data_IF_433564278629
#
_entry.id   IF_433564278629
#
_cell.length_a   1.000
_cell.length_b   1.000
_cell.length_c   1.000
_cell.angle_alpha   90.00
_cell.angle_beta   90.00
_cell.angle_gamma   90.00
#
_symmetry.space_group_name_H-M   'P 1'
#
loop_
_entity.id
_entity.type
_entity.pdbx_description
1 polymer ?
#
# COMPACT_ATOMS: atom_id res chain seq x y z
N UNK A 1 19.44 -12.20 12.62
CA UNK A 1 19.13 -12.51 11.08
C UNK A 1 18.86 -11.31 10.44
N UNK A 2 19.41 -10.68 8.89
CA UNK A 2 19.51 -9.74 8.21
C UNK A 2 18.67 -9.88 6.97
N UNK A 3 17.53 -9.37 6.92
CA UNK A 3 16.12 -9.24 5.85
C UNK A 3 16.60 -8.21 5.36
N UNK A 4 16.75 -7.89 3.57
CA UNK A 4 16.51 -7.18 2.83
C UNK A 4 14.68 -6.81 2.25
N UNK A 5 14.22 -5.83 2.91
CA UNK A 5 12.78 -5.73 2.36
C UNK A 5 12.87 -4.77 1.18
N UNK A 6 12.60 -4.86 -0.09
CA UNK A 6 11.97 -3.68 -0.99
C UNK A 6 10.61 -3.88 -1.52
N UNK A 7 10.01 -2.12 -1.43
CA UNK A 7 9.07 -2.40 -1.19
C UNK A 7 8.81 -0.46 -2.04
N UNK A 8 7.30 -0.21 -1.73
CA UNK A 8 7.48 1.19 -2.53
C UNK A 8 7.20 2.04 -1.61
N UNK A 9 8.06 1.97 -0.44
CA UNK A 9 8.22 2.96 0.51
C UNK A 9 9.64 4.21 0.47
N UNK A 10 9.43 4.93 0.78
CA UNK A 10 10.33 6.47 0.58
C UNK A 10 9.75 7.69 -0.31
N UNK A 11 8.71 7.15 -0.70
CA UNK A 11 8.48 8.16 -1.67
C UNK A 11 7.29 9.38 -1.19
N UNK A 12 7.26 9.28 0.01
CA UNK A 12 6.26 10.65 0.96
C UNK A 12 4.74 9.77 0.51
N UNK A 13 4.14 8.41 -0.40
CA UNK A 13 2.91 8.00 -0.19
C UNK A 13 2.53 7.21 1.06
N UNK A 14 2.28 8.03 2.37
CA UNK A 14 1.73 7.17 3.70
C UNK A 14 1.78 6.09 3.54
N UNK A 15 0.75 5.76 2.72
CA UNK A 15 0.52 4.18 3.19
C UNK A 15 1.82 3.04 2.59
N UNK A 16 2.04 3.71 1.52
CA UNK A 16 3.61 2.57 1.48
C UNK A 16 4.48 3.02 2.42
N UNK A 17 4.72 4.09 2.67
CA UNK A 17 5.63 4.44 4.02
C UNK A 17 5.49 3.85 5.40
N UNK A 18 3.99 2.85 5.66
CA UNK A 18 3.54 2.79 6.87
C UNK A 18 4.16 0.74 6.86
N UNK A 19 4.62 0.56 5.52
CA UNK A 19 5.00 -1.03 5.70
C UNK A 19 6.26 -1.22 6.62
N UNK A 20 7.58 -0.30 5.92
CA UNK A 20 8.61 -0.38 6.96
C UNK A 20 8.33 -0.08 8.93
N UNK A 21 7.44 0.49 8.77
CA UNK A 21 7.06 0.82 10.57
C UNK A 21 6.55 -0.69 10.70
N UNK A 22 5.56 -1.32 10.08
CA UNK A 22 4.87 -2.74 10.14
C UNK A 22 6.21 -3.47 10.69
N UNK A 23 6.79 -3.67 9.66
CA UNK A 23 7.95 -4.69 9.93
C UNK A 23 8.86 -4.55 11.11
N UNK A 24 9.38 -3.28 11.23
CA UNK A 24 10.40 -3.08 12.35
C UNK A 24 9.36 -3.46 13.41
N UNK A 25 8.27 -3.35 13.90
CA UNK A 25 7.71 -3.72 15.00
C UNK A 25 7.40 -5.05 14.71
N UNK A 26 7.11 -5.69 13.68
CA UNK A 26 6.53 -7.03 13.90
C UNK A 26 7.84 -7.94 13.99
N UNK A 27 9.30 -8.00 13.26
CA UNK A 27 10.47 -8.41 13.15
C UNK A 27 11.42 -7.82 13.98
N UNK A 28 11.16 -6.97 15.37
CA UNK A 28 12.07 -6.32 16.13
C UNK A 28 13.53 -7.30 16.26
N UNK A 29 13.69 -8.76 16.52
CA UNK A 29 14.87 -9.80 16.64
C UNK A 29 15.34 -9.78 15.12
N UNK A 30 15.31 -8.92 14.65
CA UNK A 30 16.10 -8.90 12.82
C UNK A 30 16.79 -8.10 12.74
N UNK A 31 17.69 -7.80 12.01
CA UNK A 31 18.21 -6.61 11.45
C UNK A 31 17.53 -6.47 10.21
N UNK A 32 16.53 -5.30 9.87
CA UNK A 32 15.75 -4.87 8.91
C UNK A 32 16.38 -3.66 7.32
N UNK A 33 17.00 -4.04 6.53
CA UNK A 33 17.36 -3.23 5.66
C UNK A 33 15.98 -2.94 4.47
N UNK A 34 15.83 -1.26 4.36
CA UNK A 34 14.94 -1.22 3.62
C UNK A 34 15.60 -0.32 2.43
N UNK A 35 14.76 -1.46 1.45
CA UNK A 35 15.23 -1.27 -0.37
C UNK A 35 13.81 -0.40 -0.98
N UNK A 36 14.19 0.68 -1.83
CA UNK A 36 13.15 1.60 -2.68
C UNK A 36 12.85 0.89 -4.10
N UNK A 37 11.50 0.38 -4.21
CA UNK A 37 11.38 -0.79 -5.37
C UNK A 37 12.16 -0.15 -7.00
N UNK A 38 11.81 1.50 -6.69
CA UNK A 38 12.24 2.17 -8.15
C UNK A 38 13.49 2.27 -8.53
N UNK A 39 14.30 2.45 -7.14
CA UNK A 39 16.03 2.86 -7.11
C UNK A 39 16.86 1.48 -6.60
N UNK A 40 17.44 1.72 -7.61
CA UNK A 40 18.17 -0.06 -7.48
C UNK A 40 19.46 0.49 -6.34
N UNK A 41 19.62 0.23 -5.69
CA UNK A 41 21.10 0.30 -4.66
C UNK A 41 21.75 -1.02 -4.39
N UNK A 42 22.62 -1.17 -4.26
CA UNK A 42 23.93 -2.67 -3.78
C UNK A 42 23.53 -2.86 -2.61
N UNK A 43 22.94 -4.50 -2.89
CA UNK A 43 22.39 -5.35 -1.63
C UNK A 43 23.78 -5.80 -0.94
N UNK A 44 23.87 -5.77 0.30
CA UNK A 44 24.75 -6.84 0.82
C UNK A 44 25.05 -8.33 0.70
N UNK A 45 26.14 -8.89 0.93
CA UNK A 45 26.14 -10.21 0.21
C UNK A 45 25.82 -10.87 1.46
N UNK A 46 25.53 -10.99 2.46
CA UNK A 46 25.54 -11.29 3.86
C UNK A 46 24.03 -11.06 4.38
N UNK A 47 23.18 -10.90 3.53
CA UNK A 47 21.93 -11.49 3.65
C UNK A 47 21.21 -12.68 3.38
N UNK A 48 20.63 -12.87 4.68
CA UNK A 48 19.96 -14.51 4.75
C UNK A 48 18.25 -14.22 4.55
N UNK A 49 17.90 -12.90 3.99
CA UNK A 49 16.50 -13.20 3.55
C UNK A 49 16.44 -12.05 2.56
N UNK A 50 15.71 -12.24 1.25
CA UNK A 50 15.10 -11.26 0.81
C UNK A 50 13.60 -10.86 0.49
N UNK A 51 12.88 -9.76 0.80
CA UNK A 51 11.73 -9.67 0.96
C UNK A 51 11.22 -8.62 0.17
N UNK A 52 10.50 -9.16 -0.89
CA UNK A 52 9.80 -7.89 -2.15
C UNK A 52 8.51 -7.89 -1.45
N UNK A 53 7.95 -6.52 -0.82
CA UNK A 53 6.39 -6.40 -0.30
C UNK A 53 6.48 -4.97 0.21
N UNK A 54 4.83 -5.27 0.60
CA UNK A 54 4.28 -3.96 0.93
C UNK A 54 4.06 -3.32 -0.48
N UNK A 55 2.70 -3.08 -0.71
CA UNK A 55 1.93 -1.98 -1.79
C UNK A 55 1.77 -3.07 -3.08
N UNK A 56 1.01 -2.24 -3.94
CA UNK A 56 1.07 -2.65 -5.27
C UNK A 56 2.20 -2.58 -6.25
N UNK A 57 3.14 -3.31 -5.65
CA UNK A 57 4.83 -3.48 -6.56
C UNK A 57 4.92 -4.61 -7.59
N UNK A 58 3.33 -5.40 -7.70
CA UNK A 58 4.04 -6.41 -8.98
C UNK A 58 3.13 -6.12 -10.06
N UNK A 59 3.74 -4.80 -11.24
CA UNK A 59 3.28 -4.62 -12.62
C UNK A 59 4.64 -3.92 -13.02
N UNK A 60 4.02 -4.40 -14.44
CA UNK A 60 5.08 -3.68 -15.83
C UNK A 60 4.58 -2.79 -16.36
N UNK A 61 4.24 -1.53 -16.15
CA UNK A 61 4.28 -0.33 -16.48
C UNK A 61 4.65 0.09 -17.54
N UNK A 62 4.52 -0.37 -18.66
CA UNK A 62 5.16 0.25 -19.92
C UNK A 62 4.62 1.36 -20.99
N UNK A 63 5.36 2.56 -21.27
CA UNK A 63 4.79 3.22 -22.22
C UNK A 63 4.81 1.84 -23.78
N UNK A 64 4.19 2.48 -25.26
CA UNK A 64 4.14 1.01 -26.06
C UNK A 64 5.44 0.65 -26.43
N UNK A 65 7.06 1.65 -25.93
CA UNK A 65 7.98 1.36 -26.59
C UNK A 65 8.79 1.09 -25.73
N UNK A 66 8.56 0.64 -24.25
CA UNK A 66 9.48 0.34 -22.91
C UNK A 66 9.00 -1.31 -22.43
N UNK A 67 9.17 -2.43 -22.97
CA UNK A 67 8.77 -3.54 -21.83
C UNK A 67 10.20 -4.41 -22.18
N UNK A 68 10.52 -4.59 -21.10
CA UNK A 68 10.08 -4.38 -19.85
C UNK A 68 10.58 -3.37 -19.08
N UNK A 69 9.08 -2.49 -18.59
CA UNK A 69 9.27 -1.13 -17.70
C UNK A 69 10.19 -0.83 -16.75
N UNK A 70 10.70 0.32 -16.43
CA UNK A 70 12.29 0.71 -15.55
C UNK A 70 11.64 0.25 -14.33
N UNK A 71 10.67 0.63 -13.79
CA UNK A 71 9.99 -0.39 -12.34
C UNK A 71 10.44 -1.69 -12.50
N UNK A 72 9.88 -2.50 -13.57
CA UNK A 72 10.02 -4.15 -13.36
C UNK A 72 11.74 -4.42 -13.34
N UNK A 73 12.51 -3.43 -14.29
CA UNK A 73 13.95 -4.05 -14.00
C UNK A 73 14.75 -3.43 -13.02
N UNK A 74 13.89 -2.39 -11.80
CA UNK A 74 14.76 -2.01 -10.91
C UNK A 74 14.67 -3.36 -9.95
N UNK A 75 12.95 -3.84 -10.19
CA UNK A 75 12.29 -4.84 -9.14
C UNK A 75 13.27 -6.11 -9.61
N UNK A 76 13.73 -6.11 -10.69
CA UNK A 76 14.74 -7.39 -11.43
C UNK A 76 15.81 -7.23 -11.11
N UNK A 77 16.78 -6.50 -10.82
CA UNK A 77 17.78 -5.91 -10.05
C UNK A 77 17.86 -6.80 -9.09
N UNK A 78 16.93 -6.41 -7.80
CA UNK A 78 16.76 -7.20 -6.71
C UNK A 78 16.36 -8.93 -6.29
N UNK A 79 15.37 -9.36 -7.38
CA UNK A 79 15.57 -11.14 -7.67
C UNK A 79 16.50 -11.52 -8.24
N UNK A 80 17.19 -10.80 -9.14
CA UNK A 80 18.35 -11.54 -9.83
C UNK A 80 19.18 -11.25 -8.42
N UNK A 81 19.64 -10.36 -7.73
CA UNK A 81 20.69 -10.58 -6.80
C UNK A 81 20.83 -11.99 -5.29
N UNK A 82 19.75 -11.92 -5.42
CA UNK A 82 19.07 -13.17 -4.37
C UNK A 82 18.87 -13.84 -5.14
N UNK A 83 18.45 -14.25 -6.51
CA UNK A 83 18.94 -15.85 -7.14
C UNK A 83 20.66 -15.80 -7.45
N UNK A 84 21.18 -15.20 -7.98
CA UNK A 84 22.52 -15.17 -7.87
C UNK A 84 23.41 -15.71 -6.87
N UNK A 85 23.01 -14.66 -5.39
CA UNK A 85 23.54 -15.23 -4.44
C UNK A 85 22.77 -16.47 -3.54
N UNK A 86 22.03 -17.40 -3.88
CA UNK A 86 21.02 -18.49 -3.87
C UNK A 86 20.82 -17.81 -2.58
N UNK A 87 20.39 -16.93 -2.09
CA UNK A 87 19.45 -16.37 -0.76
C UNK A 87 17.96 -16.37 -0.96
N UNK A 88 17.52 -16.69 0.29
CA UNK A 88 15.64 -17.53 0.24
C UNK A 88 15.21 -15.80 0.00
N UNK A 89 14.35 -15.75 -0.54
CA UNK A 89 13.41 -14.72 -1.19
C UNK A 89 11.96 -14.92 -1.23
N UNK A 90 11.08 -13.82 -1.33
CA UNK A 90 9.39 -14.08 -1.17
C UNK A 90 8.75 -12.94 -1.52
N UNK A 91 7.59 -12.54 -2.07
CA UNK A 91 6.62 -11.68 -1.58
C UNK A 91 5.70 -11.30 -0.88
N UNK A 92 5.67 -10.32 0.26
CA UNK A 92 4.74 -10.35 1.48
C UNK A 92 3.86 -9.22 0.98
N UNK A 93 2.59 -9.22 1.18
CA UNK A 93 1.72 -8.65 1.19
C UNK A 93 1.51 -7.57 -0.06
N UNK A 94 1.83 -8.18 -0.93
CA UNK A 94 2.08 -7.34 -2.82
C UNK A 94 0.47 -7.35 -3.30
N UNK A 95 0.60 -6.62 -3.49
CA UNK A 95 -0.55 -6.01 -4.75
C UNK A 95 -0.20 -6.17 -6.44
N UNK A 96 -1.17 -7.07 -7.34
CA UNK A 96 -0.77 -7.04 -8.93
C UNK A 96 -2.07 -5.61 -9.10
N UNK A 97 -1.11 -4.84 -9.69
CA UNK A 97 -1.94 -3.67 -10.92
C UNK A 97 -2.65 -4.26 -11.86
N UNK A 98 -3.96 -4.79 -11.87
CA UNK A 98 -4.62 -5.38 -12.54
C UNK A 98 -5.55 -5.01 -13.80
N UNK A 99 -5.37 -3.76 -13.13
CA UNK A 99 -6.60 -2.80 -14.30
C UNK A 99 -5.27 -1.66 -14.65
N UNK A 100 -5.41 -1.24 -15.99
CA UNK A 100 -4.74 -0.29 -16.47
C UNK A 100 -5.44 0.65 -15.61
N UNK A 101 -4.73 2.16 -15.02
CA UNK A 101 -5.26 3.28 -15.12
C UNK A 101 -5.94 3.78 -16.00
N UNK A 102 -6.80 4.90 -15.98
CA UNK A 102 -8.00 5.21 -17.39
C UNK A 102 -6.85 5.76 -18.31
N UNK A 103 -5.33 5.82 -18.26
CA UNK A 103 -4.73 6.71 -19.34
C UNK A 103 -4.67 5.14 -19.97
N UNK A 104 -4.85 5.66 -21.44
CA UNK A 104 -4.99 4.12 -22.25
C UNK A 104 -3.49 4.00 -22.95
N UNK A 105 -2.09 4.87 -22.07
CA UNK A 105 -0.94 4.80 -22.30
C UNK A 105 -0.16 3.64 -21.45
N UNK A 106 -0.93 2.84 -20.50
CA UNK A 106 -0.33 1.88 -19.52
C UNK A 106 -1.00 0.78 -19.93
N UNK A 107 -0.29 -0.30 -20.28
CA UNK A 107 -0.52 -1.96 -20.32
C UNK A 107 0.13 -2.50 -18.77
N UNK A 108 -0.79 -3.15 -18.21
CA UNK A 108 -0.23 -3.86 -16.92
C UNK A 108 -0.01 -5.45 -17.98
N UNK A 109 1.79 -5.56 -18.46
CA UNK A 109 1.91 -6.89 -18.55
C UNK A 109 2.50 -7.41 -17.62
N UNK A 110 1.69 -9.00 -17.20
CA UNK A 110 2.38 -9.74 -15.65
C UNK A 110 3.54 -10.46 -16.48
N UNK A 111 3.92 -10.75 -18.02
CA UNK A 111 4.55 -11.81 -18.73
C UNK A 111 6.53 -11.80 -18.11
N UNK A 112 6.82 -10.71 -17.96
CA UNK A 112 8.06 -9.99 -17.47
C UNK A 112 8.48 -10.89 -15.73
N UNK A 113 7.01 -11.21 -15.09
CA UNK A 113 7.18 -11.08 -13.42
C UNK A 113 7.21 -12.95 -13.37
N UNK A 114 7.03 -13.82 -14.31
CA UNK A 114 6.03 -15.02 -14.29
C UNK A 114 7.22 -15.73 -13.96
N UNK A 115 8.90 -15.89 -14.47
CA UNK A 115 9.90 -16.35 -13.68
C UNK A 115 10.06 -16.40 -12.50
N UNK A 116 9.65 -15.00 -11.52
CA UNK A 116 10.22 -14.70 -10.39
C UNK A 116 9.27 -15.10 -9.23
N UNK A 117 8.19 -15.28 -9.92
CA UNK A 117 6.60 -15.83 -9.05
C UNK A 117 6.87 -17.18 -9.10
N UNK A 118 7.29 -17.94 -10.12
CA UNK A 118 7.17 -19.29 -10.43
C UNK A 118 8.73 -19.91 -9.21
N UNK A 119 9.56 -19.14 -8.95
CA UNK A 119 10.93 -19.25 -8.36
C UNK A 119 10.49 -19.08 -6.95
N UNK A 120 9.82 -17.92 -6.46
CA UNK A 120 9.85 -17.51 -4.67
C UNK A 120 9.28 -18.30 -4.14
N UNK A 121 10.33 -18.12 -2.70
CA UNK A 121 9.65 -19.48 -1.65
C UNK A 121 8.65 -19.35 -1.20
N UNK A 122 7.81 -18.18 -1.01
CA UNK A 122 6.56 -17.60 -0.67
C UNK A 122 6.19 -16.57 -1.48
N UNK A 123 4.94 -16.67 -1.48
CA UNK A 123 4.23 -15.30 -2.00
C UNK A 123 2.88 -14.85 -1.24
N UNK A 124 2.69 -14.07 -0.32
CA UNK A 124 1.54 -13.48 0.28
C UNK A 124 0.94 -12.43 -0.42
N UNK A 125 -0.53 -12.33 -1.17
CA UNK A 125 -1.26 -10.89 -1.49
C UNK A 125 -2.14 -10.17 -0.93
N UNK A 126 -2.73 -9.30 -1.14
CA UNK A 126 -3.72 -8.55 -0.18
C UNK A 126 -4.93 -8.25 -0.81
N UNK A 127 -5.27 -9.12 -1.60
CA UNK A 127 -6.42 -9.86 -2.80
C UNK A 127 -7.07 -10.80 -3.07
N UNK A 128 -8.04 -11.53 -3.09
CA UNK A 128 -7.60 -12.97 -3.59
C UNK A 128 -7.91 -13.10 -5.14
N UNK A 129 -8.54 -11.60 -6.03
CA UNK A 129 -8.09 -11.86 -7.25
C UNK A 129 -6.38 -12.09 -7.44
N UNK A 130 -5.64 -11.23 -6.68
CA UNK A 130 -4.31 -11.59 -7.15
C UNK A 130 -4.08 -12.98 -6.86
N UNK A 131 -4.33 -13.79 -5.78
CA UNK A 131 -3.81 -15.60 -5.60
C UNK A 131 -4.01 -16.04 -6.72
N UNK A 132 -5.76 -16.12 -7.61
CA UNK A 132 -6.47 -16.31 -8.42
C UNK A 132 -5.33 -16.22 -10.14
N UNK A 133 -5.19 -14.97 -10.14
CA UNK A 133 -3.79 -14.13 -11.37
C UNK A 133 -2.65 -14.96 -10.88
N UNK A 134 -2.00 -15.22 -10.15
CA UNK A 134 -0.74 -15.57 -10.11
C UNK A 134 -0.39 -17.01 -10.25
N UNK A 135 -1.93 -18.06 -9.66
CA UNK A 135 -1.79 -19.02 -10.16
C UNK A 135 -2.04 -19.37 -11.83
N UNK A 136 -2.96 -18.77 -12.14
CA UNK A 136 -3.40 -18.42 -13.75
C UNK A 136 -2.22 -18.50 -14.92
N UNK A 137 -1.27 -17.30 -14.13
CA UNK A 137 -0.26 -17.39 -15.06
C UNK A 137 1.37 -18.13 -15.07
N UNK A 138 1.60 -18.65 -13.81
CA UNK A 138 2.40 -19.23 -13.58
C UNK A 138 1.88 -20.22 -13.59
N UNK A 139 0.91 -21.33 -13.30
CA UNK A 139 0.83 -22.61 -13.36
C UNK A 139 1.05 -23.10 -11.82
N UNK A 140 1.02 -22.48 -11.11
CA UNK A 140 1.13 -22.54 -9.36
C UNK A 140 0.08 -22.55 -8.94
N UNK A 141 -0.05 -24.43 -7.62
CA UNK A 141 -1.43 -24.15 -7.39
C UNK A 141 -0.61 -23.93 -5.71
N UNK A 142 -0.06 -24.05 -5.14
CA UNK A 142 0.45 -23.95 -4.05
C UNK A 142 1.52 -22.73 -3.58
N UNK A 143 1.45 -22.41 -2.27
CA UNK A 143 2.35 -21.32 -2.04
C UNK A 143 2.01 -19.92 -2.57
N UNK A 144 0.53 -19.56 -3.09
CA UNK A 144 -0.02 -18.23 -2.99
C UNK A 144 -1.08 -18.25 -1.72
N UNK A 145 -0.85 -17.22 -1.19
CA UNK A 145 -1.56 -17.17 0.02
C UNK A 145 -2.42 -15.50 0.29
N UNK A 146 -3.45 -15.16 0.16
CA UNK A 146 -4.36 -14.01 0.37
C UNK A 146 -4.23 -13.77 2.13
N UNK A 147 -4.20 -12.47 2.27
CA UNK A 147 -4.61 -12.00 3.48
C UNK A 147 -4.49 -10.82 3.40
N UNK A 148 -5.64 -9.82 4.34
CA UNK A 148 -5.54 -8.95 4.39
C UNK A 148 -4.33 -7.59 4.32
N UNK A 149 -4.16 -6.63 3.68
CA UNK A 149 -2.92 -5.51 3.62
C UNK A 149 -2.56 -5.95 4.99
N UNK A 150 -1.05 -5.80 5.24
CA UNK A 150 0.47 -5.54 6.55
C UNK A 150 -0.43 -4.60 7.09
N UNK A 151 -0.31 -3.64 6.29
CA UNK A 151 -0.89 -1.85 6.85
C UNK A 151 -1.77 -1.93 7.88
N UNK A 152 -2.75 -3.10 7.84
CA UNK A 152 -4.11 -3.30 8.79
C UNK A 152 -3.14 -3.76 10.19
N UNK A 153 -1.81 -3.92 10.43
CA UNK A 153 -1.20 -4.27 11.30
C UNK A 153 -0.58 -2.70 12.10
N UNK A 154 -0.42 -2.35 11.34
CA UNK A 154 -0.19 -0.76 12.00
C UNK A 154 -0.82 -0.01 13.26
N UNK A 155 -0.31 0.10 14.21
CA UNK A 155 -0.67 0.86 15.35
C UNK A 155 0.48 1.74 15.99
N UNK A 156 -0.47 3.25 15.93
CA UNK A 156 0.02 4.10 16.98
C UNK A 156 -1.34 4.40 17.63
N UNK A 157 -0.93 5.24 18.85
CA UNK A 157 -1.99 5.71 19.91
C UNK A 157 -2.14 7.25 19.25
N UNK A 158 -3.15 7.33 18.28
CA UNK A 158 -3.57 8.44 18.11
C UNK A 158 -4.33 9.08 19.22
N UNK A 159 -4.35 10.27 19.53
CA UNK A 159 -4.63 11.23 20.30
C UNK A 159 -6.57 10.98 20.02
N UNK A 160 -7.30 10.81 21.41
CA UNK A 160 -8.49 10.81 21.71
C UNK A 160 -8.96 12.80 20.88
N UNK A 161 -10.21 11.74 19.88
CA UNK A 161 -10.59 13.65 19.59
C UNK A 161 -10.83 14.75 20.81
N UNK A 162 -10.61 15.67 20.32
CA UNK A 162 -10.76 17.04 21.25
C UNK A 162 -12.52 16.84 21.92
N UNK A 163 -12.49 16.86 23.53
CA UNK A 163 -13.96 16.56 24.14
C UNK A 163 -14.68 17.76 24.02
N UNK A 164 -15.48 18.39 23.19
CA UNK A 164 -16.23 19.16 23.01
C UNK A 164 -16.03 19.92 21.49
N UNK A 165 -15.35 19.28 21.09
CA UNK A 165 -14.82 19.84 19.25
C UNK A 165 -16.27 19.47 18.24
N UNK A 166 -16.40 20.48 16.95
CA UNK A 166 -17.02 19.91 15.58
C UNK A 166 -16.90 18.51 15.23
N UNK A 167 -17.92 17.67 14.86
CA UNK A 167 -17.59 16.18 14.28
C UNK A 167 -16.50 16.87 13.16
N UNK A 168 -15.76 16.14 12.90
CA UNK A 168 -14.65 16.30 11.80
C UNK A 168 -15.06 15.06 10.55
N UNK A 169 -15.09 15.62 9.68
CA UNK A 169 -14.90 14.99 8.01
C UNK A 169 -13.34 14.91 7.56
N UNK A 170 -12.85 13.69 7.44
CA UNK A 170 -11.37 14.23 6.37
C UNK A 170 -11.80 13.57 5.08
N UNK A 171 -11.20 14.10 4.42
CA UNK A 171 -11.46 14.22 2.86
C UNK A 171 -9.80 13.19 2.81
N UNK A 172 -9.93 12.11 1.79
CA UNK A 172 -8.51 11.73 1.56
C UNK A 172 -8.51 11.91 0.27
N UNK A 173 -8.04 12.60 -0.85
CA UNK A 173 -8.38 12.25 -2.09
C UNK A 173 -7.21 11.31 -3.10
N UNK A 174 -7.64 10.86 -4.38
CA UNK A 174 -7.50 10.07 -4.73
C UNK A 174 -7.36 11.13 -6.47
N UNK A 175 -6.26 10.89 -6.76
CA UNK A 175 -6.36 11.57 -8.47
C UNK A 175 -6.66 13.26 -8.31
N UNK A 176 -6.88 14.12 -9.60
CA UNK A 176 -7.30 14.96 -9.85
C UNK A 176 -8.79 15.52 -9.30
N UNK A 177 -8.81 16.34 -7.73
CA UNK A 177 -9.63 17.20 -7.24
C UNK A 177 -10.37 18.03 -8.16
N UNK A 178 -11.22 17.86 -8.71
CA UNK A 178 -11.93 18.77 -9.61
C UNK A 178 -12.81 19.47 -8.88
N UNK A 179 -12.68 20.78 -8.99
CA UNK A 179 -13.35 22.19 -8.30
C UNK A 179 -14.52 21.92 -8.72
N UNK A 180 -15.01 21.66 -9.76
CA UNK A 180 -16.17 21.46 -10.36
C UNK A 180 -17.06 20.13 -10.22
N UNK A 181 -16.27 18.75 -9.86
CA UNK A 181 -16.74 17.81 -9.27
C UNK A 181 -18.17 17.75 -8.84
N UNK A 182 -19.53 17.77 -9.07
CA UNK A 182 -20.62 17.76 -8.45
C UNK A 182 -20.30 17.02 -6.92
N UNK A 183 -20.12 15.76 -7.04
CA UNK A 183 -20.02 15.12 -5.83
C UNK A 183 -19.13 15.27 -5.06
N UNK A 184 -17.82 16.06 -4.77
CA UNK A 184 -16.63 16.83 -3.85
C UNK A 184 -17.83 17.66 -3.53
N UNK A 185 -18.46 18.58 -4.27
CA UNK A 185 -18.87 19.74 -4.11
C UNK A 185 -20.08 19.52 -2.91
N UNK A 186 -21.02 18.68 -3.12
CA UNK A 186 -22.16 17.70 -2.46
C UNK A 186 -21.84 17.68 -1.31
N UNK A 187 -20.16 16.64 -1.41
CA UNK A 187 -19.83 16.28 0.09
C UNK A 187 -19.63 17.38 0.84
N UNK A 188 -19.08 18.24 0.83
CA UNK A 188 -18.30 19.62 1.17
C UNK A 188 -19.66 20.17 1.71
N UNK A 189 -20.62 20.74 1.02
CA UNK A 189 -21.72 21.24 1.27
C UNK A 189 -22.47 20.38 2.57
N UNK A 190 -22.75 18.99 2.27
CA UNK A 190 -23.20 18.21 3.23
C UNK A 190 -22.84 18.45 4.60
N UNK A 191 -21.13 18.04 4.81
CA UNK A 191 -20.66 17.89 5.84
C UNK A 191 -21.22 19.22 6.79
N UNK A 192 -20.66 20.71 5.87
CA UNK A 192 -21.05 22.19 6.40
C UNK A 192 -22.32 21.89 7.14
N UNK A 193 -23.79 21.35 6.43
CA UNK A 193 -24.88 21.72 6.58
C UNK A 193 -25.26 20.60 8.03
N UNK A 194 -24.24 19.83 8.41
CA UNK A 194 -24.36 19.29 9.61
C UNK A 194 -23.47 19.71 10.39
N UNK A 195 -22.62 20.49 10.23
CA UNK A 195 -21.97 21.66 11.32
C UNK A 195 -20.30 20.85 11.35
N UNK A 196 -20.14 20.06 10.48
CA UNK A 196 -18.56 19.50 10.61
C UNK A 196 -17.79 20.16 9.98
N UNK A 197 -16.59 20.11 10.80
CA UNK A 197 -15.07 20.70 10.39
C UNK A 197 -14.84 19.53 8.93
N UNK A 198 -14.28 20.16 7.95
CA UNK A 198 -13.54 19.48 6.85
C UNK A 198 -12.26 19.66 7.09
N UNK A 199 -11.85 18.57 6.54
CA UNK A 199 -10.17 18.59 6.78
C UNK A 199 -10.18 17.76 5.28
N UNK A 200 -8.82 18.08 4.60
CA UNK A 200 -8.86 17.29 3.42
C UNK A 200 -7.26 17.17 4.01
N UNK A 201 -6.50 15.62 3.65
CA UNK A 201 -5.23 15.26 4.08
C UNK A 201 -4.65 14.47 2.87
N UNK A 202 -3.27 15.34 2.23
CA UNK A 202 -2.71 14.47 1.19
C UNK A 202 -2.41 12.71 1.92
N UNK A 203 -2.41 12.07 0.83
CA UNK A 203 -1.92 10.53 1.33
C UNK A 203 -0.97 9.86 0.22
N UNK A 204 -1.25 10.32 -0.75
CA UNK A 204 -0.31 10.48 -1.77
C UNK A 204 1.11 11.15 -2.04
N UNK A 205 1.92 10.54 -3.09
CA UNK A 205 3.12 10.68 -3.32
C UNK A 205 3.31 12.76 -3.29
N UNK A 206 4.28 13.33 -3.34
CA UNK A 206 4.04 14.70 -3.54
C UNK A 206 3.70 15.28 -4.69
N UNK A 207 3.88 14.32 -5.89
CA UNK A 207 3.79 14.63 -7.06
C UNK A 207 2.08 14.60 -7.65
N UNK A 208 1.94 13.67 -6.60
CA UNK A 208 0.12 13.39 -6.87
C UNK A 208 -0.56 14.07 -6.08
N UNK A 209 -0.47 14.91 -5.25
CA UNK A 209 -1.12 15.12 -4.73
C UNK A 209 -1.23 17.37 -4.58
N UNK A 210 -0.02 17.60 -4.74
CA UNK A 210 -0.02 18.80 -4.64
C UNK A 210 -0.97 19.68 -5.43
N UNK A 211 -1.06 19.27 -6.28
CA UNK A 211 -2.53 20.33 -7.14
C UNK A 211 -3.73 19.88 -6.68
N UNK A 212 -4.19 19.10 -6.25
CA UNK A 212 -5.19 18.61 -5.36
C UNK A 212 -5.63 19.17 -4.12
N UNK A 213 -4.73 19.55 -3.39
CA UNK A 213 -5.28 20.05 -1.88
C UNK A 213 -5.40 21.52 -2.81
N UNK A 214 -4.88 22.08 -3.25
CA UNK A 214 -4.96 23.27 -3.66
C UNK A 214 -6.62 24.00 -4.45
N UNK A 215 -6.69 22.88 -5.14
CA UNK A 215 -7.89 22.60 -5.53
C UNK A 215 -9.21 22.79 -4.11
N UNK A 216 -9.21 21.66 -3.19
CA UNK A 216 -9.65 21.78 -2.14
C UNK A 216 -10.31 23.03 -1.89
N UNK A 217 -8.97 24.12 -1.32
CA UNK A 217 -9.83 25.37 -1.02
C UNK A 217 -10.39 26.58 -2.01
N UNK A 218 -10.67 25.88 -3.46
CA UNK A 218 -11.68 26.50 -4.22
C UNK A 218 -12.46 25.75 -4.16
N UNK A 219 -12.99 24.80 -3.78
CA UNK A 219 -14.49 24.35 -3.41
C UNK A 219 -14.78 24.71 -2.26
N UNK A 220 -13.98 25.09 -0.47
CA UNK A 220 -14.35 25.92 0.68
C UNK A 220 -13.00 26.45 1.07
N UNK A 221 -12.70 27.90 0.68
CA UNK A 221 -12.18 28.58 1.63
C UNK A 221 -11.44 28.48 3.15
N UNK A 222 -12.44 28.02 3.79
CA UNK A 222 -12.34 27.56 5.14
C UNK A 222 -11.64 26.00 5.84
N UNK A 223 -11.75 25.24 4.76
CA UNK A 223 -11.60 23.85 5.24
C UNK A 223 -10.00 23.81 5.30
N UNK A 224 -9.72 23.30 6.46
CA UNK A 224 -8.34 22.90 6.51
C UNK A 224 -7.49 22.05 6.07
N UNK A 225 -5.76 22.17 5.49
CA UNK A 225 -5.29 21.34 4.95
C UNK A 225 -4.21 20.53 5.51
N UNK A 226 -4.12 19.53 5.39
CA UNK A 226 -3.14 19.09 5.76
C UNK A 226 -2.05 18.27 4.59
N UNK A 227 -0.88 18.64 4.76
CA UNK A 227 0.35 18.62 3.78
C UNK A 227 0.83 17.34 3.86
N UNK A 228 1.12 16.28 3.20
CA UNK A 228 2.45 14.89 3.68
C UNK A 228 2.37 15.05 4.95
N UNK A 229 1.06 14.32 5.77
CA UNK A 229 1.51 13.84 6.84
C UNK A 229 2.54 12.27 6.96
N UNK A 230 3.59 12.10 7.81
CA UNK A 230 3.76 11.17 7.86
C UNK A 230 2.48 10.53 8.17
N UNK A 231 3.31 8.68 8.28
CA UNK A 231 1.89 7.47 8.50
C UNK A 231 1.21 7.47 9.73
N UNK A 232 1.99 8.23 10.67
CA UNK A 232 1.60 8.59 12.64
C UNK A 232 0.53 9.44 12.60
N UNK A 233 1.04 10.72 11.97
CA UNK A 233 0.01 11.61 11.37
C UNK A 233 -1.08 11.89 11.17
N UNK A 234 -1.24 10.86 9.74
CA UNK A 234 -2.14 10.55 9.02
C UNK A 234 -3.12 9.76 10.13
N UNK A 235 -2.43 8.43 10.76
CA UNK A 235 -3.11 7.74 11.11
C UNK A 235 -4.07 8.49 12.61
N UNK A 236 -3.09 9.04 13.01
CA UNK A 236 -3.77 10.03 14.05
C UNK A 236 -5.14 10.71 13.02
N UNK A 237 -5.12 11.60 12.35
CA UNK A 237 -5.90 12.52 12.00
C UNK A 237 -7.14 11.77 11.62
N UNK A 238 -7.25 10.26 10.60
CA UNK A 238 -8.25 9.33 10.56
C UNK A 238 -8.62 9.27 11.84
N UNK A 239 -8.25 8.48 13.11
CA UNK A 239 -9.02 8.52 14.28
C UNK A 239 -9.90 9.31 15.07
N UNK A 240 -8.90 10.66 14.73
CA UNK A 240 -9.69 11.66 15.22
C UNK A 240 -10.93 11.81 14.27
N UNK A 241 -11.18 11.78 13.49
CA UNK A 241 -12.31 11.80 12.58
C UNK A 241 -13.71 11.32 12.89
N UNK A 242 -14.97 11.68 12.59
CA UNK A 242 -16.24 11.40 12.91
C UNK A 242 -17.21 10.42 11.74
N UNK A 243 -15.97 10.95 10.02
CA UNK A 243 -16.37 10.30 9.13
C UNK A 243 -14.96 10.37 8.27
N UNK A 244 -15.07 9.38 7.44
CA UNK A 244 -13.77 9.47 6.24
C UNK A 244 -14.58 9.65 4.92
N UNK A 245 -14.09 10.58 4.23
CA UNK A 245 -14.12 10.14 2.63
C UNK A 245 -12.91 9.60 1.94
N UNK A 246 -12.94 8.99 1.28
CA UNK A 246 -11.36 8.39 0.60
C UNK A 246 -11.46 8.13 -0.68
N UNK A 247 -10.17 8.52 -1.40
CA UNK A 247 -10.10 7.56 -2.81
C UNK A 247 -9.09 7.01 -2.88
N UNK A 248 -8.39 6.92 -1.61
CA UNK A 248 -7.15 5.93 -1.40
C UNK A 248 -7.24 4.85 -0.50
N UNK A 249 -6.29 3.86 -0.69
CA UNK A 249 -6.42 2.56 -0.61
C UNK A 249 -6.31 2.30 1.06
N UNK A 250 -5.19 2.88 1.52
CA UNK A 250 -4.70 2.76 2.94
C UNK A 250 -5.59 4.11 3.97
N UNK A 251 -6.10 5.37 3.58
CA UNK A 251 -7.46 5.82 3.84
C UNK A 251 -8.52 4.82 4.53
N UNK A 252 -8.81 4.05 3.47
CA UNK A 252 -9.77 3.29 4.03
C UNK A 252 -9.26 2.50 5.03
N UNK A 253 -8.00 1.72 4.81
CA UNK A 253 -7.51 0.74 5.47
C UNK A 253 -7.16 1.52 7.32
N UNK A 254 -6.72 2.80 7.41
CA UNK A 254 -6.51 3.32 8.38
C UNK A 254 -7.96 3.99 9.31
N UNK A 255 -9.14 4.03 8.13
CA UNK A 255 -10.23 4.09 8.81
C UNK A 255 -10.93 3.00 9.55
N UNK A 256 -11.05 2.06 8.94
CA UNK A 256 -11.18 0.06 9.18
C UNK A 256 -10.43 -0.24 10.71
N UNK A 257 -8.89 0.22 10.12
CA UNK A 257 -8.42 -0.29 11.57
C UNK A 257 -8.49 0.48 12.87
N UNK A 258 -9.34 1.58 12.64
CA UNK A 258 -9.71 2.15 13.79
C UNK A 258 -11.21 2.47 14.07
N UNK A 259 -11.98 1.47 13.13
CA UNK A 259 -13.38 1.47 13.82
C UNK A 259 -14.22 3.05 13.04
N UNK A 260 -13.59 3.42 12.16
CA UNK A 260 -14.02 4.84 12.22
C UNK A 260 -14.75 4.34 10.58
N UNK A 261 -16.36 5.24 10.98
CA UNK A 261 -16.84 5.35 9.56
C UNK A 261 -16.10 5.42 8.07
N UNK A 262 -16.68 5.35 6.92
CA UNK A 262 -15.95 5.50 5.63
C UNK A 262 -16.60 5.39 4.81
N UNK A 263 -16.52 6.36 3.35
CA UNK A 263 -17.14 6.00 2.54
C UNK A 263 -15.83 6.29 0.98
N UNK A 264 -16.28 5.26 0.28
CA UNK A 264 -15.20 5.51 -0.82
C UNK A 264 -15.50 6.20 -1.88
N UNK A 265 -14.29 7.50 -2.45
CA UNK A 265 -14.99 8.03 -3.34
C UNK A 265 -15.01 6.93 -5.02
N UNK A 266 -16.44 7.28 -6.13
CA UNK A 266 -16.34 6.98 -7.03
C UNK A 266 -15.13 6.77 -7.77
N UNK A 267 -14.13 7.88 -7.66
CA UNK A 267 -12.89 7.84 -8.43
C UNK A 267 -11.92 6.76 -8.15
N UNK A 268 -12.42 6.14 -7.01
CA UNK A 268 -11.13 4.86 -6.71
C UNK A 268 -11.98 3.42 -6.87
N UNK A 269 -12.19 2.93 -7.58
CA UNK A 269 -13.49 1.78 -8.01
C UNK A 269 -12.39 1.42 -8.40
N UNK A 270 -10.61 1.19 -8.59
CA UNK A 270 -9.95 0.06 -9.52
C UNK A 270 -8.99 -0.01 -8.38
N UNK A 271 -8.99 0.57 -7.42
CA UNK A 271 -8.02 0.40 -6.48
C UNK A 271 -9.07 -0.23 -5.08
N UNK A 272 -10.07 -0.43 -4.48
CA UNK A 272 -10.98 -0.39 -3.51
C UNK A 272 -11.82 -1.40 -3.96
N UNK A 273 -11.73 -2.33 -3.24
CA UNK A 273 -12.93 -3.69 -3.89
C UNK A 273 -13.69 -4.05 -2.51
N UNK A 274 -15.07 -4.66 -3.19
CA UNK A 274 -15.58 -4.71 -2.09
C UNK A 274 -15.09 -6.24 -1.65
N UNK A 275 -14.55 -6.88 -2.15
CA UNK A 275 -13.99 -8.44 -0.94
C UNK A 275 -12.79 -7.78 -0.05
N UNK A 276 -11.90 -6.68 -0.69
CA UNK A 276 -11.02 -5.66 0.53
C UNK A 276 -11.65 -5.23 1.88
N UNK A 277 -13.03 -5.48 1.74
CA UNK A 277 -13.63 -5.06 2.85
C UNK A 277 -14.74 -6.02 3.52
N UNK A 278 -14.81 -7.44 2.79
CA UNK A 278 -15.36 -8.40 3.90
C UNK A 278 -14.11 -9.48 4.59
N UNK A 279 -12.97 -9.20 4.29
CA UNK A 279 -12.05 -10.07 5.26
C UNK A 279 -11.82 -9.17 6.33
N UNK A 280 -11.00 -9.63 7.45
CA UNK A 280 -11.07 -9.55 8.65
C UNK A 280 -9.77 -8.95 9.15
N UNK A 281 -9.67 -7.54 9.15
CA UNK A 281 -8.44 -6.87 9.14
C UNK A 281 -7.13 -8.03 10.07
N UNK A 282 -8.04 -8.38 11.04
CA UNK A 282 -7.13 -9.15 12.01
C UNK A 282 -6.26 -10.46 11.47
N UNK A 283 -6.63 -11.03 9.97
CA UNK A 283 -6.21 -11.98 9.51
C UNK A 283 -5.04 -11.52 8.59
N UNK A 284 -4.37 -10.19 8.76
CA UNK A 284 -3.35 -9.30 8.14
C UNK A 284 -2.21 -10.07 8.52
N UNK A 285 -2.25 -10.86 10.22
CA UNK A 285 -1.62 -11.60 10.64
C UNK A 285 -0.93 -12.50 10.04
N UNK A 286 -1.47 -13.10 9.05
CA UNK A 286 -0.78 -14.31 8.18
C UNK A 286 0.21 -13.74 7.61
N UNK A 287 0.45 -12.79 7.24
CA UNK A 287 1.94 -11.78 6.74
C UNK A 287 2.71 -12.36 7.33
N UNK A 288 2.52 -11.90 8.43
CA UNK A 288 3.74 -12.20 9.32
C UNK A 288 4.51 -13.54 9.98
N UNK A 289 3.18 -14.43 10.11
CA UNK A 289 3.18 -15.86 10.61
C UNK A 289 3.73 -16.63 8.84
N UNK A 290 3.81 -16.15 7.71
CA UNK A 290 4.35 -16.91 6.56
C UNK A 290 5.90 -16.20 6.53
N UNK A 291 6.23 -14.61 7.07
CA UNK A 291 7.73 -14.54 7.22
C UNK A 291 8.32 -15.52 7.58
N UNK A 292 7.94 -15.22 9.28
CA UNK A 292 8.93 -16.13 10.40
C UNK A 292 8.60 -17.14 10.32
N UNK A 293 8.28 -18.67 9.47
CA UNK A 293 7.90 -19.66 9.13
C UNK A 293 8.89 -19.71 7.71
N UNK A 294 8.96 -18.86 7.00
CA UNK A 294 10.26 -18.62 6.14
C UNK A 294 11.82 -18.09 6.92
N UNK A 295 11.81 -17.65 7.91
CA UNK A 295 12.81 -16.86 8.89
C UNK A 295 12.96 -18.34 9.50
N UNK A 296 12.70 -19.21 10.02
CA UNK A 296 12.70 -20.85 10.84
C UNK A 296 13.17 -21.52 9.75
N UNK A 297 13.20 -21.38 8.73
CA UNK A 297 13.53 -22.95 7.76
C UNK A 297 14.93 -22.24 7.26
N UNK A 298 14.99 -20.21 6.99
CA UNK A 298 16.63 -20.18 6.55
C UNK A 298 17.45 -20.48 8.04
N UNK A 299 17.06 -20.88 9.12
CA UNK A 299 17.75 -20.68 10.64
C UNK A 299 18.49 -22.07 10.73
N UNK A 300 17.44 -23.38 10.53
CA UNK A 300 17.28 -24.20 10.52
C UNK A 300 18.19 -25.24 9.16
N UNK A 301 18.49 -24.01 8.15
CA UNK A 301 19.54 -24.86 7.08
C UNK A 301 18.51 -25.93 6.43
N UNK A 302 16.85 -26.12 6.58
CA UNK A 302 16.24 -26.55 5.68
C UNK A 302 16.02 -25.83 4.09
N UNK A 303 16.88 -27.04 3.17
CA UNK A 303 16.44 -26.75 1.64
C UNK A 303 15.28 -27.18 1.09
N UNK A 304 14.47 -26.49 0.38
CA UNK A 304 13.49 -27.25 -0.36
C UNK A 304 14.03 -28.49 -0.66
#
# INVERSE_FOLDING_TARGET
MKIAFVGASGYGNVGDDTYPLVFQEQFRGAELLFFNSDLPAEMPSDLDLVVLGGGGIIYNSATHDESPSPHFRCMQFYMDHAIASGTPWGFLSCGLQLRARRDEYFRTDLAPWVPYLQQADFITVRSPECVQKIQDITGRKDGVSFFPDAAYLYRTHAPAPPAGGRPMLTVVPAGVINPHNQHNQHMVRLARSLDYEVVWMSMGAPVDDGTHLDNAQLLDPTVRIIRRPGPAAAYAQIGASRLVFTGRYHGMIFARAQGIPFYVSEDAPYKIRMEDLQADPADAQGHVETLKAAMERVQSGAKK
#
